data_IF_198259395388
#
_entry.id   IF_198259395388
#
_cell.length_a   1.000
_cell.length_b   1.000
_cell.length_c   1.000
_cell.angle_alpha   90.00
_cell.angle_beta   90.00
_cell.angle_gamma   90.00
#
_symmetry.space_group_name_H-M   'P 1'
#
loop_
_entity.id
_entity.type
_entity.pdbx_description
1 polymer ?
#
# COMPACT_ATOMS: atom_id res chain seq x y z
N UNK A 1 -20.55 58.44 -5.61
CA UNK A 1 -20.48 57.19 -5.37
C UNK A 1 -19.17 56.92 -5.37
N UNK A 2 -18.53 56.19 -4.50
CA UNK A 2 -17.49 55.27 -5.13
C UNK A 2 -17.99 54.23 -5.14
N UNK A 3 -17.42 52.99 -6.28
CA UNK A 3 -17.74 52.19 -7.15
C UNK A 3 -16.77 50.82 -5.97
N UNK A 4 -17.04 50.43 -4.97
CA UNK A 4 -16.30 49.72 -3.75
C UNK A 4 -16.00 48.35 -5.17
N UNK A 5 -14.79 48.11 -5.11
CA UNK A 5 -14.26 47.38 -6.27
C UNK A 5 -14.43 45.54 -5.51
N UNK A 6 -15.27 44.68 -5.77
CA UNK A 6 -15.21 43.28 -5.42
C UNK A 6 -14.24 43.24 -5.10
N UNK A 7 -12.91 42.03 -4.39
CA UNK A 7 -11.70 41.70 -4.60
C UNK A 7 -12.20 40.27 -5.81
N UNK A 8 -11.51 39.96 -6.86
CA UNK A 8 -11.04 39.07 -7.34
C UNK A 8 -10.72 38.01 -6.31
N UNK A 9 -11.28 36.96 -6.20
CA UNK A 9 -10.71 35.70 -5.51
C UNK A 9 -9.60 35.23 -6.18
N UNK A 10 -8.47 34.93 -5.53
CA UNK A 10 -7.63 35.01 -5.81
C UNK A 10 -7.01 33.33 -6.34
N UNK A 11 -7.03 32.37 -7.57
CA UNK A 11 -6.85 31.24 -7.17
C UNK A 11 -5.71 30.67 -6.75
N UNK A 12 -6.01 29.28 -6.18
CA UNK A 12 -5.42 28.96 -5.33
C UNK A 12 -4.58 27.60 -7.04
N UNK A 13 -3.45 27.28 -6.77
CA UNK A 13 -3.07 26.04 -7.41
C UNK A 13 -3.24 24.83 -6.83
N UNK A 14 -2.93 23.68 -6.91
CA UNK A 14 -3.62 22.57 -6.13
C UNK A 14 -2.56 22.15 -4.97
N UNK A 15 -1.23 22.84 -5.09
CA UNK A 15 -0.78 23.06 -4.23
C UNK A 15 -0.70 23.80 -3.10
N UNK A 16 -1.20 24.79 -3.65
CA UNK A 16 -1.37 26.34 -2.51
C UNK A 16 -2.78 25.48 -1.66
N UNK A 17 -3.35 25.20 -2.43
CA UNK A 17 -4.58 24.37 -1.74
C UNK A 17 -4.22 23.21 -0.87
N UNK A 18 -3.26 22.74 -1.23
CA UNK A 18 -3.13 21.32 -0.28
C UNK A 18 -2.12 22.20 0.86
N UNK A 19 -1.02 23.02 1.11
CA UNK A 19 -0.69 23.82 2.21
C UNK A 19 -1.81 24.62 2.48
N UNK A 20 -2.75 25.16 2.42
CA UNK A 20 -3.75 26.27 3.05
C UNK A 20 -4.76 24.72 3.70
N UNK A 21 -4.92 23.95 2.78
CA UNK A 21 -5.77 22.59 4.10
C UNK A 21 -4.68 22.17 5.26
N UNK A 22 -3.26 22.14 4.91
CA UNK A 22 -2.41 21.54 6.07
C UNK A 22 -2.08 22.13 7.18
N UNK A 23 -1.86 23.42 6.86
CA UNK A 23 -1.52 24.54 7.82
C UNK A 23 -2.70 25.20 8.72
N UNK A 24 -3.70 25.05 8.65
CA UNK A 24 -4.85 25.11 9.25
C UNK A 24 -5.62 23.63 9.96
N UNK A 25 -4.78 22.62 9.70
CA UNK A 25 -5.81 21.45 10.11
C UNK A 25 -4.93 20.90 11.73
N UNK A 26 -6.29 21.41 12.53
CA UNK A 26 -6.03 21.42 13.49
C UNK A 26 -5.66 19.70 14.20
N UNK A 27 -4.56 18.82 14.32
CA UNK A 27 -4.79 17.51 14.48
C UNK A 27 -5.52 17.01 15.79
N UNK A 28 -5.89 18.33 16.48
CA UNK A 28 -6.89 17.54 17.61
C UNK A 28 -8.28 17.34 17.43
N UNK A 29 -8.63 18.17 16.23
CA UNK A 29 -10.39 18.90 15.53
C UNK A 29 -10.46 17.47 15.07
N UNK A 30 -11.61 16.74 15.50
CA UNK A 30 -12.13 15.08 15.17
C UNK A 30 -13.22 15.87 14.10
N UNK A 31 -13.91 16.62 13.93
CA UNK A 31 -14.47 17.81 13.14
C UNK A 31 -14.49 18.07 12.25
N UNK A 32 -13.92 17.03 11.17
CA UNK A 32 -13.59 17.88 9.36
C UNK A 32 -14.65 18.61 8.63
N UNK A 33 -14.06 19.42 8.67
CA UNK A 33 -15.06 20.25 7.28
C UNK A 33 -15.12 19.92 6.06
N UNK A 34 -16.23 19.55 5.27
CA UNK A 34 -15.70 18.90 4.19
C UNK A 34 -15.11 20.15 3.33
N UNK A 35 -14.46 20.23 2.40
CA UNK A 35 -14.43 21.39 1.37
C UNK A 35 -14.62 21.17 -0.09
N UNK A 36 -15.09 22.42 -0.36
CA UNK A 36 -15.66 22.50 -1.87
C UNK A 36 -14.54 22.70 -3.14
N UNK A 37 -14.14 21.65 -3.75
CA UNK A 37 -13.09 21.98 -4.78
C UNK A 37 -14.11 21.80 -5.84
N UNK A 38 -13.57 22.38 -6.53
CA UNK A 38 -13.55 22.36 -8.33
C UNK A 38 -12.66 21.88 -8.58
N UNK A 39 -12.64 21.08 -9.73
CA UNK A 39 -11.72 20.41 -10.42
C UNK A 39 -11.17 20.61 -11.27
N UNK A 40 -9.97 21.29 -11.50
CA UNK A 40 -9.44 21.63 -12.96
C UNK A 40 -8.56 20.96 -13.47
N UNK A 41 -8.45 20.52 -14.18
CA UNK A 41 -7.27 19.88 -15.39
C UNK A 41 -5.60 20.42 -15.50
N UNK A 42 -4.69 20.68 -14.65
CA UNK A 42 -3.31 20.83 -15.03
C UNK A 42 -2.36 19.52 -14.81
N UNK A 43 -1.71 19.22 -15.75
CA UNK A 43 -1.01 18.20 -16.24
C UNK A 43 0.29 18.74 -16.32
N UNK A 44 0.75 18.93 -14.96
CA UNK A 44 2.27 18.59 -14.78
C UNK A 44 2.82 17.60 -14.98
N UNK A 45 3.50 17.26 -15.73
CA UNK A 45 4.44 16.32 -16.53
C UNK A 45 5.75 17.25 -16.06
N UNK A 46 6.85 16.75 -15.05
CA UNK A 46 8.12 17.20 -15.47
C UNK A 46 9.04 16.64 -16.40
N UNK A 47 9.25 16.92 -17.77
CA UNK A 47 10.17 16.96 -18.61
C UNK A 47 11.74 17.15 -18.60
N UNK A 48 12.43 16.32 -17.83
CA UNK A 48 13.25 16.57 -17.79
C UNK A 48 14.31 16.57 -19.22
N UNK A 49 15.27 18.00 -19.27
CA UNK A 49 16.28 18.03 -20.18
C UNK A 49 16.86 17.26 -20.70
N UNK A 50 16.90 16.56 -21.76
CA UNK A 50 18.20 15.72 -22.80
C UNK A 50 18.94 16.62 -23.20
N UNK A 51 20.22 16.78 -22.81
CA UNK A 51 21.71 17.43 -23.17
C UNK A 51 22.40 16.02 -24.16
N UNK A 52 22.38 16.19 -25.38
CA UNK A 52 23.07 15.53 -26.34
C UNK A 52 24.56 15.94 -26.19
N UNK A 53 25.51 14.76 -26.15
CA UNK A 53 26.72 14.64 -26.83
C UNK A 53 27.17 13.42 -27.70
N UNK A 54 27.56 13.58 -28.52
CA UNK A 54 27.38 12.53 -29.81
C UNK A 54 29.05 11.52 -29.26
N UNK A 55 29.03 10.07 -29.16
CA UNK A 55 30.05 9.57 -29.24
C UNK A 55 30.65 9.27 -30.38
N UNK A 56 32.46 9.43 -29.90
CA UNK A 56 33.56 9.33 -31.04
C UNK A 56 33.70 7.86 -31.37
N UNK A 57 34.09 6.91 -31.94
CA UNK A 57 34.41 5.97 -32.54
C UNK A 57 35.94 5.27 -32.36
N UNK A 58 35.86 4.06 -32.07
CA UNK A 58 37.28 3.04 -32.28
C UNK A 58 37.88 2.32 -31.60
N UNK A 59 37.64 0.85 -31.99
CA UNK A 59 38.98 -0.26 -31.60
C UNK A 59 39.55 -0.69 -30.33
N UNK A 60 39.82 -1.65 -30.04
CA UNK A 60 40.01 -2.72 -30.27
C UNK A 60 40.09 -4.28 -29.21
N UNK A 61 39.89 -5.19 -30.40
CA UNK A 61 39.73 -6.73 -29.23
C UNK A 61 40.91 -6.97 -28.52
N UNK A 62 40.25 -7.91 -27.17
CA UNK A 62 41.43 -8.30 -26.48
C UNK A 62 40.33 -9.68 -25.38
N UNK A 63 40.60 -10.98 -25.29
CA UNK A 63 40.25 -11.89 -24.34
C UNK A 63 38.84 -11.90 -23.51
N UNK A 64 38.63 -12.81 -24.31
CA UNK A 64 36.92 -13.26 -23.82
C UNK A 64 37.20 -13.69 -22.22
N UNK A 65 36.67 -12.28 -21.32
CA UNK A 65 36.31 -12.26 -20.11
C UNK A 65 34.64 -12.36 -20.12
N UNK A 66 34.15 -12.92 -18.93
CA UNK A 66 32.55 -12.74 -19.19
C UNK A 66 32.28 -11.35 -18.51
N UNK A 67 31.12 -10.85 -20.35
CA UNK A 67 30.82 -9.28 -19.68
C UNK A 67 30.24 -8.94 -18.61
N UNK A 68 31.11 -8.30 -17.74
CA UNK A 68 31.14 -7.63 -16.54
C UNK A 68 30.45 -6.25 -16.61
N UNK A 69 29.27 -5.70 -16.11
CA UNK A 69 29.08 -3.79 -15.99
C UNK A 69 29.34 -3.60 -14.61
N UNK A 70 29.71 -2.35 -14.66
CA UNK A 70 29.51 -1.87 -13.23
C UNK A 70 28.09 -0.56 -13.19
N UNK A 71 27.68 -0.53 -12.05
CA UNK A 71 26.60 0.29 -11.52
C UNK A 71 26.96 1.72 -11.22
N UNK A 72 26.66 2.88 -11.38
CA UNK A 72 26.26 4.11 -10.35
C UNK A 72 26.78 4.28 -9.08
N UNK A 73 26.71 3.19 -8.59
CA UNK A 73 26.66 2.55 -7.18
C UNK A 73 27.51 2.35 -6.83
N UNK A 74 28.56 1.12 -8.18
CA UNK A 74 29.31 0.35 -7.62
C UNK A 74 28.62 -1.28 -7.71
N UNK A 75 27.85 -1.36 -8.00
CA UNK A 75 27.08 -2.80 -8.40
C UNK A 75 27.69 -3.06 -9.26
N UNK A 76 28.20 -4.35 -9.17
CA UNK A 76 29.08 -5.28 -10.09
C UNK A 76 27.87 -6.17 -10.64
N UNK A 77 27.85 -5.87 -12.30
CA UNK A 77 27.12 -6.88 -12.77
C UNK A 77 27.73 -8.38 -13.64
N UNK A 78 27.09 -9.05 -13.68
CA UNK A 78 27.56 -10.19 -14.78
C UNK A 78 26.21 -10.34 -15.63
N UNK A 79 26.48 -10.34 -16.77
CA UNK A 79 26.13 -11.26 -18.14
C UNK A 79 25.81 -12.54 -17.96
N UNK A 80 24.59 -13.36 -17.94
CA UNK A 80 24.90 -14.67 -17.61
C UNK A 80 24.19 -15.30 -19.10
N UNK A 81 24.71 -16.08 -19.80
CA UNK A 81 24.14 -17.07 -20.75
C UNK A 81 22.92 -17.60 -20.27
N UNK A 82 21.91 -17.35 -20.91
CA UNK A 82 20.40 -18.09 -20.38
C UNK A 82 20.32 -19.72 -20.95
N UNK A 83 20.87 -20.51 -19.88
CA UNK A 83 21.27 -22.31 -20.15
C UNK A 83 21.91 -22.22 -19.05
N UNK A 84 22.82 -21.75 -18.39
CA UNK A 84 23.85 -22.31 -17.37
C UNK A 84 23.02 -22.84 -16.18
N UNK A 85 22.93 -24.16 -15.87
CA UNK A 85 22.55 -24.65 -14.09
C UNK A 85 23.23 -24.03 -13.41
N UNK A 86 22.20 -22.66 -12.45
CA UNK A 86 22.79 -22.00 -11.17
C UNK A 86 22.83 -23.00 -10.39
N UNK A 87 23.85 -23.41 -9.48
CA UNK A 87 23.90 -24.11 -8.24
C UNK A 87 23.31 -23.67 -7.21
N UNK A 88 21.63 -23.38 -7.16
CA UNK A 88 20.83 -23.20 -6.18
C UNK A 88 19.89 -24.27 -5.37
N UNK A 89 19.85 -24.05 -3.88
CA UNK A 89 19.12 -24.33 -3.38
C UNK A 89 17.70 -24.20 -2.95
N UNK A 90 16.71 -24.98 -2.90
CA UNK A 90 15.44 -24.06 -3.04
C UNK A 90 15.35 -23.69 -1.74
N UNK A 91 15.24 -22.19 -1.03
CA UNK A 91 14.46 -22.04 0.11
C UNK A 91 12.96 -23.31 -0.18
N UNK A 92 12.96 -24.15 0.51
CA UNK A 92 11.59 -24.84 1.26
C UNK A 92 10.60 -23.77 0.86
N UNK A 93 9.73 -24.01 -0.14
CA UNK A 93 8.15 -23.19 0.09
C UNK A 93 7.16 -23.12 0.92
N UNK A 94 7.06 -21.70 1.53
CA UNK A 94 5.69 -22.18 2.10
C UNK A 94 4.61 -23.04 1.80
N UNK A 95 4.09 -24.40 2.79
CA UNK A 95 3.51 -24.94 2.20
C UNK A 95 1.72 -24.71 2.14
N UNK A 96 1.86 -23.57 3.05
CA UNK A 96 0.06 -23.66 2.95
C UNK A 96 -0.27 -22.58 1.87
N UNK A 97 -1.77 -22.54 1.47
CA UNK A 97 -1.87 -22.12 0.46
C UNK A 97 -3.08 -20.94 0.78
N UNK A 98 -2.93 -20.15 1.87
CA UNK A 98 -3.81 -19.20 2.21
C UNK A 98 -5.38 -19.53 3.02
N UNK A 99 -4.73 -19.33 4.49
CA UNK A 99 -6.47 -20.33 5.26
C UNK A 99 -6.40 -19.63 6.61
N UNK A 100 -7.35 -19.37 7.29
CA UNK A 100 -8.09 -18.81 8.64
C UNK A 100 -7.06 -19.54 9.45
N UNK A 101 -6.63 -19.54 10.48
CA UNK A 101 -5.74 -19.19 11.96
C UNK A 101 -6.60 -20.71 12.61
N UNK A 102 -5.92 -21.76 13.26
CA UNK A 102 -6.77 -22.54 13.81
C UNK A 102 -7.52 -21.66 14.92
N UNK A 103 -6.95 -21.05 15.85
CA UNK A 103 -7.60 -20.27 16.01
C UNK A 103 -9.13 -19.47 15.92
N UNK A 104 -8.92 -18.87 14.59
CA UNK A 104 -10.22 -18.43 14.22
C UNK A 104 -10.98 -19.11 13.51
N UNK A 105 -10.38 -20.15 12.93
CA UNK A 105 -11.37 -21.73 12.53
C UNK A 105 -11.99 -22.06 13.67
N UNK A 106 -11.76 -22.59 15.09
CA UNK A 106 -12.39 -22.53 16.16
C UNK A 106 -13.64 -22.20 16.41
N UNK A 107 -12.84 -20.57 16.51
CA UNK A 107 -14.24 -19.54 16.73
C UNK A 107 -15.04 -18.91 15.84
N UNK A 108 -14.83 -19.56 14.83
CA UNK A 108 -15.79 -18.84 13.67
C UNK A 108 -16.69 -19.39 12.96
N UNK A 109 -18.38 -19.75 13.28
CA UNK A 109 -18.93 -20.34 13.41
C UNK A 109 -20.37 -20.20 12.88
N UNK A 110 -20.38 -18.75 12.59
CA UNK A 110 -21.43 -17.90 12.12
C UNK A 110 -20.88 -16.63 11.07
N UNK A 111 -21.54 -15.52 10.24
CA UNK A 111 -20.93 -14.99 9.63
C UNK A 111 -20.92 -13.33 10.47
N UNK A 112 -21.69 -13.30 12.12
CA UNK A 112 -21.34 -12.42 12.88
C UNK A 112 -20.42 -12.73 13.63
N UNK A 113 -19.80 -14.20 13.83
CA UNK A 113 -18.13 -14.53 14.24
C UNK A 113 -17.51 -14.16 13.15
N UNK A 114 -17.42 -14.22 12.29
CA UNK A 114 -16.39 -14.18 11.14
C UNK A 114 -16.41 -12.40 11.12
N UNK A 115 -17.28 -11.33 11.70
CA UNK A 115 -17.34 -10.17 11.73
C UNK A 115 -16.73 -9.44 12.84
N UNK A 116 -16.87 -10.50 13.89
CA UNK A 116 -16.37 -9.89 15.01
C UNK A 116 -15.04 -10.53 15.53
N UNK A 117 -14.47 -11.27 14.34
CA UNK A 117 -13.15 -11.88 14.34
C UNK A 117 -12.10 -10.78 14.03
N UNK A 118 -12.31 -9.54 13.36
CA UNK A 118 -11.91 -8.38 12.82
C UNK A 118 -12.26 -7.27 13.95
N UNK A 119 -13.51 -6.88 14.54
CA UNK A 119 -13.98 -6.09 15.43
C UNK A 119 -14.49 -6.34 16.34
N UNK A 120 -13.64 -6.78 17.29
CA UNK A 120 -14.27 -7.24 18.67
C UNK A 120 -15.41 -6.53 19.49
N UNK A 121 -15.91 -7.30 20.48
CA UNK A 121 -16.39 -6.55 21.31
C UNK A 121 -16.07 -5.63 22.07
N UNK A 122 -14.33 -6.32 22.66
CA UNK A 122 -13.43 -5.09 23.28
C UNK A 122 -13.14 -4.05 22.36
N UNK A 123 -13.49 -4.10 21.28
CA UNK A 123 -12.71 -2.39 20.54
C UNK A 123 -14.21 -1.76 20.69
N UNK A 124 -15.40 -2.94 20.61
CA UNK A 124 -16.78 -1.65 20.26
C UNK A 124 -16.90 -1.23 22.18
N UNK A 125 -16.61 -1.63 23.17
CA UNK A 125 -16.79 -0.87 24.38
C UNK A 125 -15.98 0.42 24.36
N UNK A 126 -14.95 -0.03 24.41
CA UNK A 126 -14.10 1.60 24.11
C UNK A 126 -14.62 2.61 23.22
N UNK A 127 -14.89 2.40 21.75
CA UNK A 127 -15.57 3.25 20.91
C UNK A 127 -17.41 3.56 21.65
N UNK A 128 -18.00 2.92 21.98
CA UNK A 128 -19.32 3.07 22.87
C UNK A 128 -19.03 3.93 24.24
N UNK A 129 -17.91 3.62 24.71
CA UNK A 129 -17.60 4.87 25.96
C UNK A 129 -17.18 6.21 25.69
N UNK A 130 -16.53 6.80 24.68
CA UNK A 130 -15.77 7.65 24.08
C UNK A 130 -17.10 8.17 23.63
N UNK A 131 -18.19 7.70 22.73
CA UNK A 131 -19.30 8.30 22.03
C UNK A 131 -19.68 8.67 23.14
N UNK A 132 -20.39 7.97 23.83
CA UNK A 132 -21.34 8.71 24.90
C UNK A 132 -20.37 9.98 25.46
N UNK A 133 -19.36 9.63 26.00
CA UNK A 133 -18.82 11.07 27.11
C UNK A 133 -18.58 11.87 25.78
N UNK A 134 -18.27 11.98 24.95
CA UNK A 134 -18.44 12.90 23.96
C UNK A 134 -19.79 13.60 24.22
N UNK A 135 -21.08 12.97 23.54
CA UNK A 135 -22.24 13.68 23.76
C UNK A 135 -22.47 14.15 24.78
N UNK A 136 -22.09 13.94 25.94
CA UNK A 136 -22.52 14.06 27.06
C UNK A 136 -22.06 15.47 27.62
N UNK A 137 -20.66 15.47 26.97
CA UNK A 137 -20.22 16.79 26.66
C UNK A 137 -20.63 18.45 25.91
N UNK A 138 -21.21 17.69 24.50
CA UNK A 138 -21.49 18.46 23.58
C UNK A 138 -22.98 19.27 23.89
N UNK A 139 -23.65 18.14 24.53
CA UNK A 139 -25.51 18.31 23.67
C UNK A 139 -25.78 17.71 25.25
N UNK A 140 -26.10 16.84 25.39
CA UNK A 140 -27.19 16.40 26.20
C UNK A 140 -26.27 15.33 27.73
N UNK A 141 -26.46 16.07 28.92
CA UNK A 141 -26.08 15.05 29.85
C UNK A 141 -26.67 13.60 30.25
N UNK A 142 -28.11 13.24 29.68
CA UNK A 142 -28.84 11.86 29.12
C UNK A 142 -28.14 11.27 28.25
N UNK A 143 -27.44 11.61 27.26
CA UNK A 143 -27.29 10.76 26.29
C UNK A 143 -26.38 9.61 26.87
N UNK A 144 -26.91 8.22 25.83
CA UNK A 144 -26.61 7.17 26.72
C UNK A 144 -26.79 6.20 24.62
N UNK A 145 -26.07 5.38 24.61
CA UNK A 145 -26.34 4.46 23.60
C UNK A 145 -25.65 2.82 24.17
N UNK A 146 -26.32 1.72 24.38
CA UNK A 146 -26.57 0.88 24.32
C UNK A 146 -25.39 -0.22 23.15
N UNK A 147 -24.86 -1.34 23.87
CA UNK A 147 -23.72 -1.95 23.12
C UNK A 147 -24.27 -2.60 21.43
N UNK A 148 -25.43 -2.65 21.36
CA UNK A 148 -26.36 -3.71 20.71
C UNK A 148 -26.92 -2.28 19.62
N UNK A 149 -27.29 -1.06 20.07
CA UNK A 149 -27.09 0.04 19.15
C UNK A 149 -26.13 0.76 18.39
N UNK A 150 -25.09 0.23 19.29
CA UNK A 150 -23.70 1.11 18.47
C UNK A 150 -23.87 -0.50 17.15
N UNK A 151 -23.84 -1.32 17.38
CA UNK A 151 -23.72 -2.82 16.67
C UNK A 151 -24.96 -2.92 15.47
N UNK A 152 -26.06 -2.39 15.84
CA UNK A 152 -27.31 -2.08 14.93
C UNK A 152 -26.25 -0.83 13.94
N UNK A 153 -26.04 0.70 14.54
CA UNK A 153 -25.53 1.65 13.80
C UNK A 153 -24.43 0.92 12.25
N UNK A 154 -23.70 0.19 13.27
CA UNK A 154 -22.64 -0.61 12.22
C UNK A 154 -23.28 -1.53 10.40
N UNK A 155 -24.16 -2.01 11.49
CA UNK A 155 -24.97 -3.04 10.70
C UNK A 155 -25.93 -1.94 9.32
N UNK A 156 -26.17 -0.74 9.57
CA UNK A 156 -26.82 0.23 8.89
C UNK A 156 -25.31 0.92 7.87
N UNK A 157 -24.18 0.76 8.21
CA UNK A 157 -23.42 1.20 7.58
C UNK A 157 -23.38 0.51 6.12
N UNK A 158 -23.19 -0.94 6.83
CA UNK A 158 -22.66 -2.05 6.09
C UNK A 158 -23.90 -2.45 5.15
N UNK A 159 -25.40 -2.43 5.56
CA UNK A 159 -26.62 -2.39 4.17
C UNK A 159 -26.36 -0.84 3.20
N UNK A 160 -26.24 0.02 3.85
CA UNK A 160 -26.08 1.14 3.24
C UNK A 160 -24.54 0.85 1.92
N UNK A 161 -23.63 0.32 1.89
CA UNK A 161 -22.55 -0.17 1.65
C UNK A 161 -22.41 -0.72 0.46
N UNK A 162 -24.32 -1.84 0.14
CA UNK A 162 -24.59 -2.98 -0.12
C UNK A 162 -25.76 -2.23 -1.46
N UNK A 163 -26.35 -1.62 -0.56
CA UNK A 163 -27.70 -0.78 -1.12
C UNK A 163 -27.25 0.38 -1.95
N UNK A 164 -26.31 1.13 -1.88
CA UNK A 164 -25.87 2.57 -2.63
C UNK A 164 -26.83 3.26 -3.04
N UNK A 165 -27.28 4.42 -2.29
CA UNK A 165 -28.42 5.18 -2.54
C UNK A 165 -27.84 6.64 -2.70
N UNK A 166 -28.29 7.65 -3.20
CA UNK A 166 -27.01 8.63 -3.80
C UNK A 166 -27.04 9.80 -2.46
N UNK A 167 -27.83 9.65 -1.32
CA UNK A 167 -27.75 10.64 -0.14
C UNK A 167 -27.50 9.74 0.72
N UNK A 168 -27.27 10.53 2.08
CA UNK A 168 -27.64 9.66 3.15
C UNK A 168 -28.94 9.49 3.73
N UNK A 169 -29.53 10.53 3.34
CA UNK A 169 -31.28 10.67 3.99
C UNK A 169 -31.84 9.46 2.90
N UNK A 170 -31.81 9.61 2.04
CA UNK A 170 -32.22 8.22 0.65
C UNK A 170 -32.63 6.98 1.33
N UNK A 171 -31.19 6.80 2.43
CA UNK A 171 -31.26 5.63 3.02
C UNK A 171 -32.69 5.15 3.53
N UNK A 172 -33.98 6.50 4.44
CA UNK A 172 -34.77 6.15 5.35
C UNK A 172 -35.84 6.11 4.22
N UNK A 173 -35.87 6.74 3.08
CA UNK A 173 -36.38 7.30 1.42
C UNK A 173 -37.69 6.20 1.96
N UNK A 174 -39.16 6.56 1.21
CA UNK A 174 -40.06 5.46 1.27
C UNK A 174 -40.01 5.01 -0.03
N UNK A 175 -39.66 5.53 -1.07
CA UNK A 175 -39.00 5.24 -2.43
C UNK A 175 -38.05 4.60 -2.46
N UNK A 176 -37.06 5.20 -2.37
CA UNK A 176 -35.30 4.72 -2.30
C UNK A 176 -34.84 4.13 -1.05
N UNK A 177 -35.47 4.09 -0.05
CA UNK A 177 -34.59 3.34 1.01
C UNK A 177 -34.84 1.84 0.86
N UNK A 178 -33.96 1.47 2.26
CA UNK A 178 -34.59 -0.08 2.39
C UNK A 178 -35.23 -0.53 3.53
N UNK A 179 -36.08 -0.69 3.48
CA UNK A 179 -37.04 -1.13 4.42
C UNK A 179 -36.14 -2.22 5.94
N UNK A 180 -35.04 -2.87 5.44
CA UNK A 180 -34.56 -3.08 6.77
C UNK A 180 -34.31 -1.82 8.09
N UNK A 181 -33.23 -0.88 6.77
CA UNK A 181 -32.33 0.41 7.51
C UNK A 181 -33.37 0.91 8.76
N UNK A 182 -34.66 1.47 7.72
CA UNK A 182 -35.42 1.98 8.90
C UNK A 182 -36.27 1.42 10.09
N UNK A 183 -36.02 -0.21 9.30
CA UNK A 183 -36.90 -1.18 10.75
C UNK A 183 -35.29 -1.42 11.95
N UNK A 184 -34.31 -1.26 11.73
CA UNK A 184 -33.23 -1.10 12.22
C UNK A 184 -33.21 -0.07 13.58
N UNK A 185 -33.06 1.15 13.04
CA UNK A 185 -32.59 2.47 13.69
C UNK A 185 -33.24 3.68 12.90
N UNK A 186 -33.59 5.12 13.40
CA UNK A 186 -34.49 5.89 13.19
C UNK A 186 -33.22 7.02 12.39
N UNK A 187 -33.69 7.69 11.29
CA UNK A 187 -32.66 8.37 10.58
C UNK A 187 -31.88 9.16 11.58
N UNK A 188 -32.80 9.67 12.24
CA UNK A 188 -32.52 11.03 13.51
C UNK A 188 -31.39 10.86 14.51
N UNK A 189 -31.78 9.20 14.91
CA UNK A 189 -30.48 8.36 15.76
C UNK A 189 -29.52 7.83 15.16
N UNK A 190 -29.43 7.69 13.87
CA UNK A 190 -28.02 7.45 13.22
C UNK A 190 -27.00 8.48 12.92
N UNK A 191 -27.87 9.95 12.28
CA UNK A 191 -27.31 10.80 12.77
C UNK A 191 -26.65 11.78 13.47
N UNK A 192 -28.05 11.60 14.64
CA UNK A 192 -26.99 11.46 16.01
C UNK A 192 -25.84 10.68 16.64
N UNK A 193 -25.55 9.57 16.43
CA UNK A 193 -24.80 8.84 16.97
C UNK A 193 -23.01 9.22 15.69
N UNK A 194 -23.41 9.24 14.13
CA UNK A 194 -22.31 9.94 13.53
C UNK A 194 -22.10 11.05 14.17
N UNK A 195 -23.08 11.74 14.35
CA UNK A 195 -21.91 12.91 15.16
C UNK A 195 -20.83 12.80 16.44
N UNK A 196 -21.66 11.81 17.31
CA UNK A 196 -21.17 11.77 18.49
C UNK A 196 -19.86 10.75 18.39
N UNK A 197 -19.46 9.97 17.58
CA UNK A 197 -18.98 9.03 17.75
C UNK A 197 -17.43 9.31 17.83
N UNK A 198 -16.76 9.14 19.01
CA UNK A 198 -15.27 8.59 18.88
C UNK A 198 -14.74 7.26 19.30
N UNK A 199 -13.41 7.12 18.90
CA UNK A 199 -12.38 6.16 19.00
C UNK A 199 -11.38 6.29 20.09
N UNK A 200 -11.41 7.32 20.87
CA UNK A 200 -10.38 7.72 21.63
C UNK A 200 -11.18 8.76 23.04
N UNK A 201 -10.36 8.70 23.93
CA UNK A 201 -9.86 9.99 24.99
C UNK A 201 -9.68 11.23 24.71
N UNK A 202 -10.96 11.85 24.60
CA UNK A 202 -10.55 13.41 23.65
C UNK A 202 -9.75 14.37 24.72
N UNK A 203 -9.77 13.68 26.24
CA UNK A 203 -8.64 14.69 26.98
C UNK A 203 -7.34 14.44 27.41
N UNK A 204 -6.95 12.87 26.88
CA UNK A 204 -5.59 12.93 26.18
C UNK A 204 -5.29 13.15 24.83
N UNK A 205 -6.15 13.11 24.11
CA UNK A 205 -5.48 13.69 22.63
C UNK A 205 -4.41 14.17 22.22
N UNK A 206 -4.30 15.77 22.98
CA UNK A 206 -3.87 16.54 22.36
C UNK A 206 -2.11 16.36 23.05
N UNK A 207 -2.07 15.28 23.57
CA UNK A 207 -0.48 15.28 24.25
C UNK A 207 -0.36 13.66 23.40
N UNK A 208 -1.16 13.17 22.80
CA UNK A 208 -1.14 11.69 22.62
C UNK A 208 -0.55 12.50 20.77
N UNK A 209 -1.25 13.30 20.15
CA UNK A 209 -1.17 13.95 18.68
C UNK A 209 0.72 14.49 18.47
N UNK A 210 1.04 14.46 19.81
CA UNK A 210 2.36 15.46 19.39
C UNK A 210 3.88 13.98 18.98
N UNK A 211 2.98 12.87 19.49
CA UNK A 211 3.74 11.67 19.32
C UNK A 211 3.33 10.63 17.96
N UNK A 212 2.21 10.64 17.90
CA UNK A 212 1.14 9.94 16.77
C UNK A 212 -0.22 10.70 16.27
N UNK A 213 0.24 11.42 15.49
CA UNK A 213 -1.26 11.96 14.13
C UNK A 213 -1.83 11.00 13.94
N UNK A 214 -2.02 10.00 14.31
CA UNK A 214 -2.92 8.74 13.96
C UNK A 214 -4.00 8.89 15.19
N UNK A 215 -3.68 9.39 16.49
CA UNK A 215 -3.73 9.43 17.71
C UNK A 215 -5.45 8.88 17.55
N UNK A 216 -6.09 10.17 17.42
CA UNK A 216 -8.07 10.07 17.39
C UNK A 216 -8.24 8.39 17.36
N UNK A 217 -8.03 7.32 16.53
CA UNK A 217 -8.19 5.87 16.47
C UNK A 217 -7.07 4.98 16.37
N UNK A 218 -5.60 5.37 16.94
CA UNK A 218 -4.91 4.56 16.91
C UNK A 218 -5.05 3.24 17.34
N UNK A 219 -5.26 3.13 18.90
CA UNK A 219 -5.72 2.34 19.54
C UNK A 219 -6.65 1.15 19.22
N UNK A 220 -7.51 1.32 18.43
CA UNK A 220 -8.56 0.71 17.65
C UNK A 220 -8.01 0.28 16.12
N UNK A 221 -7.17 1.09 15.56
CA UNK A 221 -6.51 0.83 14.22
C UNK A 221 -5.89 -0.18 14.81
N UNK A 222 -4.84 -0.03 15.53
CA UNK A 222 -3.79 -1.23 16.36
C UNK A 222 -4.27 -2.32 16.48
N UNK A 223 -5.28 -2.57 17.16
CA UNK A 223 -6.49 -3.83 17.50
C UNK A 223 -7.16 -4.52 16.28
N UNK A 224 -7.61 -3.58 15.30
CA UNK A 224 -7.89 -4.02 14.25
C UNK A 224 -6.67 -4.66 13.15
N UNK A 225 -5.86 -4.13 13.21
CA UNK A 225 -4.50 -4.68 12.24
C UNK A 225 -4.02 -6.41 12.85
N UNK A 226 -3.64 -6.11 14.56
CA UNK A 226 -3.53 -6.96 14.91
C UNK A 226 -4.40 -8.34 14.72
N UNK A 227 -5.84 -8.26 14.82
CA UNK A 227 -6.71 -9.11 14.07
C UNK A 227 -6.34 -9.36 12.93
N UNK A 228 -6.15 -8.65 12.21
CA UNK A 228 -6.19 -9.31 10.75
C UNK A 228 -5.00 -10.23 10.78
N UNK A 229 -3.51 -9.48 11.16
CA UNK A 229 -2.50 -10.48 11.33
C UNK A 229 -2.82 -12.12 11.70
N UNK A 230 -3.05 -12.17 13.18
CA UNK A 230 -3.76 -13.43 13.85
C UNK A 230 -5.05 -14.19 13.52
N UNK A 231 -5.86 -13.76 12.03
CA UNK A 231 -7.21 -14.24 12.03
C UNK A 231 -6.86 -15.21 10.73
N UNK A 232 -5.19 -15.00 9.83
CA UNK A 232 -4.78 -15.69 8.76
C UNK A 232 -3.82 -16.09 8.69
N UNK A 233 -3.35 -16.94 7.82
CA UNK A 233 -2.12 -17.27 7.74
C UNK A 233 -2.01 -16.98 5.87
N UNK A 234 -1.33 -15.73 6.32
CA UNK A 234 -1.03 -16.09 3.89
C UNK A 234 0.07 -16.97 3.28
N UNK A 235 -0.81 -17.54 2.46
CA UNK A 235 0.02 -18.19 1.04
C UNK A 235 1.45 -17.91 0.89
N UNK A 236 1.79 -17.96 -0.01
CA UNK A 236 3.17 -18.33 -0.40
C UNK A 236 3.85 -16.62 -0.69
N UNK A 237 2.69 -16.20 -1.65
CA UNK A 237 2.69 -14.65 -2.31
C UNK A 237 2.02 -13.58 -1.65
N UNK A 238 2.57 -12.73 -1.47
CA UNK A 238 1.98 -11.15 -0.61
C UNK A 238 2.18 -10.09 -1.49
N UNK A 239 1.08 -9.63 -1.85
CA UNK A 239 1.26 -8.25 -2.52
C UNK A 239 1.41 -6.79 -1.57
N UNK A 240 2.10 -5.76 -1.79
CA UNK A 240 2.02 -5.08 -1.36
C UNK A 240 1.98 -3.87 -2.24
N UNK A 241 1.04 -2.31 -2.21
CA UNK A 241 0.77 -1.75 -2.61
C UNK A 241 0.01 -0.47 -1.61
N UNK A 242 -0.27 0.63 -2.54
CA UNK A 242 -1.35 1.41 -1.83
C UNK A 242 -2.55 1.65 -1.88
N UNK A 243 -3.73 2.22 -0.99
CA UNK A 243 -4.71 2.56 -1.10
C UNK A 243 -4.82 3.92 -0.84
N UNK A 244 -5.61 4.51 -1.40
CA UNK A 244 -5.77 6.08 -1.22
C UNK A 244 -7.91 6.36 -1.00
N UNK A 245 -7.65 6.42 0.20
CA UNK A 245 -9.21 6.49 0.81
C UNK A 245 -9.89 7.63 0.73
N UNK A 246 -10.63 8.17 -0.66
CA UNK A 246 -11.08 8.94 -0.88
C UNK A 246 -11.63 9.84 0.04
N UNK A 247 -11.33 11.23 0.50
CA UNK A 247 -11.40 12.29 1.43
C UNK A 247 -11.47 13.64 1.05
N UNK A 248 -12.19 14.46 1.95
CA UNK A 248 -11.91 15.74 1.34
C UNK A 248 -11.76 16.27 2.80
N UNK A 249 -11.49 15.80 3.72
CA UNK A 249 -11.49 16.29 5.32
C UNK A 249 -10.33 16.88 5.19
N UNK A 250 -10.46 17.82 6.01
CA UNK A 250 -9.18 18.64 6.49
C UNK A 250 -8.49 17.52 7.67
N UNK A 251 -7.01 17.28 7.09
CA UNK A 251 -6.42 16.38 8.47
C UNK A 251 -4.87 16.33 8.00
N UNK A 252 -4.01 16.40 8.65
CA UNK A 252 -2.99 16.59 8.68
C UNK A 252 -1.94 15.65 8.01
N UNK A 253 -2.53 14.84 7.71
CA UNK A 253 -1.96 13.79 6.84
C UNK A 253 -2.64 13.52 5.04
N UNK A 254 -3.60 14.08 4.96
CA UNK A 254 -4.53 14.22 3.75
C UNK A 254 -3.16 14.10 2.93
N UNK A 255 -3.25 13.52 1.32
CA UNK A 255 -2.70 13.08 0.43
C UNK A 255 -3.11 13.35 -0.86
N UNK A 256 -2.52 13.71 -2.32
CA UNK A 256 -2.97 14.53 -3.34
C UNK A 256 -2.56 13.36 -3.87
N UNK A 257 -3.07 12.71 -4.91
CA UNK A 257 -2.48 11.50 -5.62
C UNK A 257 -2.94 11.77 -6.98
N UNK A 258 -2.29 12.32 -8.03
CA UNK A 258 -2.52 13.08 -9.42
C UNK A 258 -3.43 11.77 -10.49
N UNK A 259 -2.85 10.81 -9.82
CA UNK A 259 -3.36 9.56 -10.73
C UNK A 259 -4.40 8.75 -10.86
N UNK A 260 -4.70 8.73 -9.48
CA UNK A 260 -6.38 8.36 -8.86
C UNK A 260 -7.67 9.15 -9.29
N UNK A 261 -8.92 8.36 -9.70
CA UNK A 261 -9.71 9.08 -9.60
C UNK A 261 -10.43 10.41 -8.76
N UNK A 262 -10.44 9.68 -7.41
CA UNK A 262 -10.13 10.61 -6.34
C UNK A 262 -8.91 11.01 -6.26
N UNK A 263 -8.83 11.87 -5.97
CA UNK A 263 -7.41 12.29 -6.43
C UNK A 263 -6.77 13.22 -4.70
N UNK A 264 -7.90 13.47 -3.37
CA UNK A 264 -7.30 13.47 -2.61
C UNK A 264 -8.17 12.44 -1.24
N UNK A 265 -7.29 12.08 -0.42
CA UNK A 265 -7.61 11.18 0.39
C UNK A 265 -6.74 10.93 1.28
N UNK A 266 -6.94 10.13 2.23
CA UNK A 266 -6.39 9.28 3.12
C UNK A 266 -5.69 7.87 2.54
N UNK A 267 -4.07 8.17 3.09
CA UNK A 267 -3.18 6.99 1.92
C UNK A 267 -3.25 5.79 3.19
N UNK A 268 -3.05 4.55 2.95
CA UNK A 268 -2.95 3.45 3.23
C UNK A 268 -1.66 2.56 2.57
N UNK A 269 -0.52 1.69 2.86
CA UNK A 269 -0.04 0.62 2.76
C UNK A 269 -0.35 -0.63 3.06
N UNK A 270 -0.62 -1.52 2.03
CA UNK A 270 -1.64 -2.16 1.87
C UNK A 270 -0.36 -3.38 1.68
N UNK A 271 -0.30 -4.64 2.68
CA UNK A 271 0.21 -6.20 2.38
C UNK A 271 -0.96 -7.13 1.99
N UNK A 272 -1.28 -7.36 0.89
CA UNK A 272 -2.48 -8.57 0.63
C UNK A 272 -1.94 -9.74 0.46
N UNK A 273 -2.89 -11.04 0.95
CA UNK A 273 -2.83 -12.51 -0.07
C UNK A 273 -2.84 -12.24 -1.28
N UNK A 274 -2.48 -12.60 -1.87
CA UNK A 274 -2.28 -13.10 -3.93
C UNK A 274 -3.59 -13.74 -4.23
N UNK A 275 -3.96 -14.45 -3.50
CA UNK A 275 -4.69 -16.01 -3.69
C UNK A 275 -6.51 -15.09 -3.04
N UNK A 276 -5.87 -15.02 -2.27
CA UNK A 276 -7.56 -15.15 -1.71
C UNK A 276 -8.14 -13.22 -1.21
N UNK A 277 -7.23 -12.43 -1.72
CA UNK A 277 -7.49 -11.17 -1.44
C UNK A 277 -7.82 -10.60 -0.04
N UNK A 278 -7.49 -11.33 0.82
CA UNK A 278 -7.23 -10.93 2.35
C UNK A 278 -5.96 -9.83 2.50
N UNK A 279 -6.85 -9.17 3.24
CA UNK A 279 -5.75 -7.78 4.07
C UNK A 279 -4.89 -8.90 5.09
N UNK A 280 -3.48 -8.71 4.79
CA UNK A 280 -2.81 -9.26 5.70
C UNK A 280 -2.16 -8.50 7.10
N UNK A 281 -1.73 -6.94 6.37
CA UNK A 281 -1.24 -6.00 7.59
C UNK A 281 -1.56 -4.59 6.77
N UNK A 282 -1.95 -3.49 7.39
CA UNK A 282 -1.94 -2.41 6.65
C UNK A 282 -1.43 -1.29 7.54
N UNK A 283 -0.74 -0.38 7.15
CA UNK A 283 0.15 1.23 7.90
C UNK A 283 -0.45 2.39 6.91
N UNK A 284 -1.24 3.05 7.89
CA UNK A 284 -1.53 4.68 7.83
C UNK A 284 -0.26 5.38 7.17
N UNK A 285 -0.32 6.08 6.16
CA UNK A 285 0.56 7.03 5.76
C UNK A 285 1.11 8.09 6.46
N UNK A 286 1.43 8.91 7.30
CA UNK A 286 1.13 9.95 7.92
C UNK A 286 2.25 11.12 7.89
N UNK A 287 2.47 10.95 6.07
CA UNK A 287 3.63 12.04 6.35
C UNK A 287 4.82 11.77 6.91
N UNK A 288 5.98 12.62 7.14
CA UNK A 288 7.03 12.42 7.34
C UNK A 288 7.23 11.57 9.03
N UNK A 289 7.85 11.08 8.69
CA UNK A 289 8.45 10.41 9.73
C UNK A 289 9.53 10.91 10.43
N UNK A 290 9.82 11.73 11.58
CA UNK A 290 10.82 12.44 12.10
C UNK A 290 12.16 11.22 12.52
N UNK A 291 11.36 10.07 13.32
CA UNK A 291 11.98 9.15 13.96
C UNK A 291 12.57 7.61 12.98
N UNK A 292 12.44 8.12 11.51
CA UNK A 292 12.83 7.27 10.88
C UNK A 292 14.44 7.66 10.25
N UNK A 293 15.27 6.87 10.45
CA UNK A 293 17.10 7.25 10.40
C UNK A 293 16.88 7.88 8.74
N UNK A 294 17.77 8.79 8.63
CA UNK A 294 17.87 9.21 7.27
C UNK A 294 18.45 8.77 6.51
N UNK A 295 19.11 7.64 6.16
CA UNK A 295 19.72 6.74 5.80
C UNK A 295 18.98 5.86 5.04
N UNK A 296 17.90 5.13 6.14
CA UNK A 296 16.59 4.16 5.54
C UNK A 296 15.51 5.08 4.64
N UNK A 297 15.52 4.44 3.59
CA UNK A 297 14.25 4.91 2.46
C UNK A 297 13.19 3.94 3.20
N UNK A 298 11.66 5.34 2.65
CA UNK A 298 10.81 5.13 3.05
C UNK A 298 9.88 4.01 2.66
N UNK A 299 10.16 3.33 1.71
CA UNK A 299 9.39 2.56 0.62
C UNK A 299 10.22 1.12 0.87
N UNK A 300 11.52 1.53 1.66
CA UNK A 300 12.17 -0.12 2.01
C UNK A 300 11.34 -0.15 3.57
N UNK A 301 11.63 0.71 4.28
CA UNK A 301 11.24 0.39 5.90
C UNK A 301 9.80 0.10 5.74
N UNK A 302 8.83 1.02 5.24
CA UNK A 302 7.44 0.49 4.73
C UNK A 302 7.28 -1.23 4.31
N UNK A 303 8.13 -1.93 3.54
CA UNK A 303 7.82 -3.15 2.86
C UNK A 303 8.64 -3.77 3.66
N UNK A 304 9.50 -3.51 5.09
CA UNK A 304 10.27 -4.19 5.82
C UNK A 304 8.85 -4.59 7.10
N UNK A 305 8.38 -3.52 7.38
CA UNK A 305 7.51 -3.41 8.70
C UNK A 305 6.12 -4.14 8.32
N UNK A 306 5.71 -3.94 7.06
CA UNK A 306 4.61 -5.13 7.09
C UNK A 306 4.67 -6.37 6.24
N UNK A 307 5.83 -7.01 5.57
CA UNK A 307 6.21 -8.25 5.93
C UNK A 307 7.03 -8.65 7.07
N UNK A 308 7.04 -8.11 8.49
CA UNK A 308 7.33 -8.64 9.55
C UNK A 308 7.12 -9.73 9.82
N UNK A 309 5.19 -10.17 10.25
CA UNK A 309 4.93 -10.79 10.85
C UNK A 309 4.64 -12.41 10.10
N UNK A 310 5.17 -12.19 8.00
CA UNK A 310 5.42 -12.93 7.58
C UNK A 310 6.69 -13.19 6.88
N UNK A 311 7.82 -12.81 7.51
CA UNK A 311 9.09 -13.30 6.81
C UNK A 311 9.33 -14.60 7.33
N UNK A 312 10.39 -15.36 7.45
CA UNK A 312 11.02 -16.33 7.46
C UNK A 312 10.94 -17.66 7.26
N UNK A 313 9.54 -17.44 5.93
CA UNK A 313 8.46 -19.03 5.74
C UNK A 313 9.01 -19.38 4.35
N UNK A 314 9.81 -18.40 3.58
CA UNK A 314 10.09 -18.77 2.15
C UNK A 314 8.93 -18.09 1.25
N UNK A 315 8.26 -17.12 1.89
CA UNK A 315 7.58 -16.47 1.09
C UNK A 315 8.37 -15.66 0.00
N UNK A 316 7.25 -15.10 -1.45
CA UNK A 316 7.62 -14.24 -2.14
C UNK A 316 6.66 -12.89 -1.99
N UNK A 317 7.17 -11.69 -1.81
CA UNK A 317 6.61 -10.51 -1.90
C UNK A 317 6.40 -9.62 -3.31
N UNK A 318 5.31 -9.52 -3.36
CA UNK A 318 5.53 -8.92 -4.86
C UNK A 318 5.00 -7.08 -4.58
N UNK A 319 5.82 -5.98 -5.42
CA UNK A 319 5.68 -4.81 -5.03
C UNK A 319 5.89 -4.04 -6.30
N UNK A 320 5.34 -3.31 -6.82
CA UNK A 320 5.41 -1.79 -7.59
C UNK A 320 6.49 -1.07 -7.55
N UNK A 321 7.27 -0.36 -8.53
CA UNK A 321 8.49 0.72 -8.45
C UNK A 321 8.91 1.30 -7.46
N UNK A 322 7.49 1.75 -6.62
CA UNK A 322 8.23 2.58 -5.95
C UNK A 322 8.81 1.98 -4.48
N UNK A 323 8.64 0.48 -4.45
CA UNK A 323 9.00 -0.51 -3.33
C UNK A 323 10.41 -0.69 -3.56
N UNK A 324 10.48 -1.70 -5.04
CA UNK A 324 11.47 -2.56 -4.94
C UNK A 324 12.93 -1.88 -5.68
N UNK A 325 13.98 -2.13 -4.99
CA UNK A 325 15.25 -2.25 -4.70
C UNK A 325 16.07 -3.06 -4.52
N UNK A 326 17.25 -3.13 -4.83
CA UNK A 326 18.30 -3.59 -4.44
C UNK A 326 18.54 -4.06 -2.93
N UNK A 327 18.66 -3.47 -2.30
CA UNK A 327 18.69 -2.81 -1.03
C UNK A 327 17.64 -3.96 -0.16
N UNK A 328 16.71 -3.34 -0.90
CA UNK A 328 15.31 -4.23 -0.27
C UNK A 328 15.59 -5.71 -0.23
N UNK A 329 15.60 -6.11 -1.33
CA UNK A 329 15.75 -7.18 -1.87
C UNK A 329 16.99 -8.20 -1.08
N UNK A 330 17.69 -7.50 -0.79
CA UNK A 330 19.38 -8.55 0.13
C UNK A 330 18.23 -8.26 1.57
N UNK A 331 17.78 -7.22 2.01
CA UNK A 331 17.50 -7.20 3.27
C UNK A 331 15.97 -8.00 3.58
N UNK A 332 15.35 -8.33 2.59
CA UNK A 332 14.25 -9.62 2.18
C UNK A 332 14.98 -11.04 2.34
N UNK A 333 15.71 -11.27 2.08
CA UNK A 333 16.72 -12.73 1.72
C UNK A 333 17.44 -13.15 2.63
N UNK A 334 17.71 -11.75 3.48
CA UNK A 334 18.23 -12.48 5.03
C UNK A 334 17.26 -12.66 5.66
N UNK A 335 16.36 -12.74 5.45
CA UNK A 335 14.89 -12.76 6.38
C UNK A 335 13.98 -13.93 5.73
N UNK A 336 14.58 -14.78 4.72
CA UNK A 336 14.18 -15.93 4.07
C UNK A 336 13.33 -15.43 3.49
N UNK A 337 13.21 -14.69 2.58
CA UNK A 337 11.91 -14.00 2.20
C UNK A 337 12.39 -13.44 0.57
N UNK A 338 11.54 -13.64 -0.43
CA UNK A 338 11.69 -12.91 -1.90
C UNK A 338 11.22 -11.98 -2.35
N UNK A 339 11.59 -11.01 -2.96
CA UNK A 339 10.60 -10.07 -3.22
C UNK A 339 10.91 -10.37 -5.30
N UNK A 340 9.24 -10.03 -5.84
CA UNK A 340 9.25 -9.51 -7.38
C UNK A 340 8.84 -8.57 -7.64
N UNK A 341 9.31 -7.53 -8.69
CA UNK A 341 9.00 -6.08 -8.23
C UNK A 341 9.07 -5.55 -9.68
N UNK A 342 8.87 -4.62 -10.18
CA UNK A 342 9.36 -3.77 -10.78
C UNK A 342 10.24 -2.31 -10.43
N UNK A 343 11.33 -2.22 -10.93
CA UNK A 343 12.45 -1.37 -10.86
C UNK A 343 12.29 0.02 -12.05
N UNK A 344 13.12 0.81 -11.24
CA UNK A 344 13.07 2.42 -12.26
C UNK A 344 14.56 2.29 -12.51
N UNK A 345 14.05 2.01 -14.13
CA UNK A 345 15.67 2.23 -14.63
C UNK A 345 16.99 3.40 -14.49
N UNK A 346 16.16 4.38 -14.09
CA UNK A 346 17.01 5.39 -13.72
C UNK A 346 17.94 5.26 -12.62
N UNK A 347 17.21 4.12 -11.40
CA UNK A 347 18.09 3.80 -10.71
C UNK A 347 19.88 3.38 -10.43
N UNK A 348 20.61 3.84 -9.74
CA UNK A 348 22.03 3.41 -9.56
C UNK A 348 22.46 2.26 -9.52
N UNK A 349 22.12 1.76 -9.25
CA UNK A 349 22.15 0.46 -8.99
C UNK A 349 21.83 -0.46 -10.01
N UNK A 350 21.28 -0.02 -10.85
CA UNK A 350 20.71 -0.72 -12.35
C UNK A 350 21.98 -0.29 -13.49
N UNK A 351 22.24 -1.40 -14.40
CA UNK A 351 23.43 -1.47 -15.33
C UNK A 351 23.08 -0.16 -16.41
N UNK A 352 23.89 0.73 -17.00
CA UNK A 352 23.65 1.61 -17.91
C UNK A 352 23.04 0.77 -18.97
N UNK A 353 23.75 -0.42 -19.59
CA UNK A 353 22.81 -1.16 -20.77
C UNK A 353 21.73 -1.27 -21.01
N UNK A 354 21.04 -1.44 -19.45
CA UNK A 354 19.39 -1.50 -19.44
C UNK A 354 18.80 -0.57 -19.78
N UNK A 355 19.82 0.26 -19.67
CA UNK A 355 18.80 1.50 -20.60
C UNK A 355 18.46 1.65 -22.01
N UNK A 356 19.95 1.82 -22.23
CA UNK A 356 19.66 1.63 -24.08
C UNK A 356 18.86 0.65 -24.87
N UNK A 357 17.91 1.06 -25.34
CA UNK A 357 16.74 0.32 -26.02
C UNK A 357 17.18 0.29 -27.58
N UNK A 358 17.74 -0.49 -28.09
CA UNK A 358 17.32 -0.72 -29.47
C UNK A 358 16.48 -1.44 -29.74
N UNK A 359 15.07 -0.47 -30.29
CA UNK A 359 13.72 -0.80 -30.68
C UNK A 359 13.62 -2.40 -31.15
N UNK A 360 14.74 -2.39 -31.97
CA UNK A 360 15.08 -3.26 -33.11
C UNK A 360 14.94 -5.20 -32.88
N UNK A 361 15.02 -5.28 -31.61
CA UNK A 361 15.47 -7.06 -31.25
C UNK A 361 14.83 -7.33 -30.08
N UNK A 362 14.03 -8.39 -30.17
CA UNK A 362 13.35 -9.23 -29.16
C UNK A 362 14.64 -10.08 -28.32
N UNK A 363 15.52 -8.96 -27.76
CA UNK A 363 16.65 -9.67 -27.05
C UNK A 363 16.37 -9.48 -25.41
N UNK A 364 16.10 -10.73 -24.59
CA UNK A 364 16.34 -10.98 -23.26
C UNK A 364 17.75 -11.13 -22.58
N UNK A 365 18.39 -10.21 -21.90
CA UNK A 365 19.43 -10.09 -21.04
C UNK A 365 19.17 -10.77 -19.59
N UNK A 366 20.03 -11.62 -18.99
CA UNK A 366 20.05 -12.04 -17.92
C UNK A 366 20.92 -11.85 -16.91
N UNK A 367 20.76 -10.62 -16.48
CA UNK A 367 21.56 -10.65 -15.75
C UNK A 367 22.33 -11.01 -13.98
N UNK A 368 23.25 -11.40 -13.27
CA UNK A 368 23.15 -12.07 -12.27
C UNK A 368 23.91 -10.56 -11.31
N UNK A 369 23.99 -10.40 -10.17
CA UNK A 369 24.90 -9.88 -8.96
C UNK A 369 25.32 -11.48 -7.54
N UNK A 370 26.38 -11.75 -7.88
CA UNK A 370 26.92 -12.42 -6.90
C UNK A 370 27.78 -11.87 -5.49
N UNK A 371 27.09 -11.99 -4.80
CA UNK A 371 27.72 -11.94 -3.31
C UNK A 371 28.39 -13.13 -3.00
N UNK A 372 29.88 -12.83 -2.34
CA UNK A 372 30.90 -14.07 -2.25
C UNK A 372 30.71 -14.72 -0.88
N UNK A 373 29.40 -13.97 0.18
CA UNK A 373 30.27 -14.85 1.33
C UNK A 373 28.96 -16.17 1.72
N UNK A 374 27.50 -16.20 0.75
CA UNK A 374 26.77 -17.00 0.71
C UNK A 374 26.75 -18.01 0.21
N UNK A 375 26.57 -19.37 -0.46
CA UNK A 375 26.33 -19.82 -1.50
C UNK A 375 25.09 -20.05 -1.66
N UNK A 376 24.48 -18.87 -2.16
CA UNK A 376 22.72 -18.20 -2.72
C UNK A 376 23.51 -17.13 -3.79
N UNK A 377 23.48 -17.62 -5.14
CA UNK A 377 23.54 -16.66 -6.45
C UNK A 377 22.08 -16.01 -6.23
N UNK A 378 22.35 -14.54 -6.12
CA UNK A 378 21.26 -14.04 -6.54
C UNK A 378 20.81 -13.39 -7.70
N UNK A 379 19.86 -13.60 -8.30
CA UNK A 379 19.84 -13.31 -9.68
C UNK A 379 18.65 -12.01 -9.40
N UNK A 380 19.03 -10.74 -10.98
CA UNK A 380 18.12 -9.83 -11.10
C UNK A 380 17.63 -9.74 -12.14
N UNK A 381 16.49 -10.36 -12.93
CA UNK A 381 16.08 -10.65 -14.15
C UNK A 381 16.21 -9.35 -14.52
N UNK A 382 16.83 -8.71 -15.58
CA UNK A 382 16.84 -7.83 -16.49
C UNK A 382 16.34 -7.91 -18.02
N UNK A 383 14.85 -7.65 -18.08
CA UNK A 383 14.29 -8.01 -19.71
C UNK A 383 14.40 -6.34 -20.39
N UNK A 384 14.87 -6.92 -21.41
CA UNK A 384 15.27 -5.43 -22.48
C UNK A 384 14.05 -4.61 -23.40
N UNK A 385 13.18 -4.87 -22.56
CA UNK A 385 11.74 -4.17 -23.26
C UNK A 385 10.71 -3.30 -22.12
N UNK A 386 11.24 -2.00 -21.68
CA UNK A 386 10.82 -1.22 -21.09
C UNK A 386 11.14 -1.20 -19.44
N UNK A 387 10.82 -2.29 -19.10
CA UNK A 387 10.60 -2.92 -17.80
C UNK A 387 11.24 -3.89 -17.06
N UNK A 388 12.55 -3.44 -15.76
CA UNK A 388 13.21 -4.17 -15.14
C UNK A 388 12.34 -4.44 -14.10
N UNK A 389 12.96 -5.89 -13.92
CA UNK A 389 12.17 -6.98 -13.17
C UNK A 389 12.98 -7.08 -11.51
N UNK A 390 12.92 -6.95 -10.02
CA UNK A 390 14.04 -7.70 -9.96
C UNK A 390 13.27 -9.04 -8.94
N UNK A 391 13.47 -10.15 -8.91
CA UNK A 391 13.51 -11.21 -8.53
C UNK A 391 14.08 -11.78 -7.55
N UNK A 392 14.92 -12.01 -6.41
CA UNK A 392 15.44 -12.91 -5.71
C UNK A 392 15.48 -14.20 -5.24
N UNK A 393 14.41 -14.74 -6.48
CA UNK A 393 14.04 -16.18 -5.86
C UNK A 393 14.85 -16.66 -7.47
N UNK A 394 15.60 -17.76 -7.85
CA UNK A 394 15.84 -18.17 -9.07
C UNK A 394 15.18 -19.52 -9.30
N UNK A 395 14.80 -20.09 -8.35
CA UNK A 395 13.72 -21.17 -7.88
C UNK A 395 12.78 -21.45 -9.02
N UNK A 396 11.94 -20.52 -9.19
CA UNK A 396 10.83 -19.89 -10.28
C UNK A 396 11.19 -20.12 -11.69
N UNK A 397 12.26 -19.69 -12.02
CA UNK A 397 13.28 -19.61 -13.18
C UNK A 397 13.90 -20.99 -13.43
N UNK A 398 14.49 -21.38 -12.51
CA UNK A 398 15.00 -22.83 -12.44
C UNK A 398 13.75 -23.89 -13.00
N UNK A 399 13.02 -23.59 -12.09
CA UNK A 399 11.60 -25.22 -12.15
C UNK A 399 11.32 -25.18 -13.25
N UNK A 400 10.93 -24.06 -13.61
CA UNK A 400 10.34 -23.68 -15.08
C UNK A 400 11.59 -23.73 -16.22
N UNK A 401 12.45 -23.40 -16.14
CA UNK A 401 13.39 -23.77 -17.58
C UNK A 401 13.72 -25.09 -17.37
N UNK A 402 13.56 -25.86 -16.95
CA UNK A 402 13.91 -27.47 -17.17
C UNK A 402 12.64 -28.49 -17.56
N UNK A 403 11.67 -27.56 -17.31
CA UNK A 403 9.98 -28.46 -18.14
C UNK A 403 9.89 -28.41 -19.49
N UNK A 404 10.50 -27.26 -20.23
CA UNK A 404 9.75 -27.54 -21.36
C UNK A 404 10.82 -26.80 -22.38
N UNK A 405 12.33 -26.56 -22.49
CA UNK A 405 12.96 -26.39 -23.76
C UNK A 405 12.60 -24.77 -23.84
N UNK A 406 12.20 -23.92 -23.67
CA UNK A 406 11.11 -23.00 -24.10
C UNK A 406 12.65 -21.86 -24.14
N UNK A 407 12.12 -20.58 -25.18
CA UNK A 407 12.86 -19.76 -25.56
C UNK A 407 12.46 -18.38 -24.48
N UNK A 408 13.95 -17.88 -24.28
CA UNK A 408 13.84 -16.98 -23.43
C UNK A 408 12.46 -15.34 -23.34
N UNK A 409 12.13 -15.08 -24.97
CA UNK A 409 11.25 -14.52 -24.66
C UNK A 409 9.72 -15.12 -24.02
N UNK A 410 9.20 -16.61 -24.06
CA UNK A 410 7.94 -17.08 -23.26
C UNK A 410 8.62 -16.87 -21.69
N UNK A 411 9.67 -17.07 -21.19
CA UNK A 411 10.36 -16.50 -19.82
C UNK A 411 10.02 -15.47 -19.59
N UNK A 412 10.07 -14.56 -20.31
CA UNK A 412 9.80 -13.31 -20.03
C UNK A 412 8.21 -12.91 -19.85
N UNK A 413 7.30 -13.65 -21.20
CA UNK A 413 5.93 -13.47 -21.53
C UNK A 413 5.14 -13.98 -19.93
N UNK A 414 6.12 -15.10 -18.90
CA UNK A 414 5.25 -16.25 -17.90
C UNK A 414 5.72 -14.74 -16.81
N UNK A 415 6.70 -14.57 -16.60
CA UNK A 415 7.08 -13.75 -15.66
C UNK A 415 6.31 -12.42 -15.26
N UNK A 416 6.04 -11.32 -16.68
CA UNK A 416 5.35 -10.58 -16.93
C UNK A 416 3.89 -10.96 -16.40
N UNK A 417 3.24 -11.77 -17.16
CA UNK A 417 2.16 -12.62 -16.89
C UNK A 417 1.96 -12.88 -15.51
N UNK A 418 3.21 -13.50 -14.71
CA UNK A 418 2.53 -13.47 -13.29
C UNK A 418 2.75 -11.98 -12.55
N UNK A 419 3.52 -11.09 -12.74
CA UNK A 419 3.44 -9.87 -11.83
C UNK A 419 2.40 -9.54 -12.50
N UNK A 420 1.30 -9.26 -13.40
CA UNK A 420 0.05 -8.39 -13.53
C UNK A 420 -0.87 -9.84 -13.17
N UNK A 421 -0.61 -10.62 -13.19
CA UNK A 421 -1.62 -11.69 -12.61
C UNK A 421 -1.71 -11.04 -10.62
N UNK A 422 -0.37 -10.90 -10.70
CA UNK A 422 0.18 -10.72 -8.99
C UNK A 422 -0.54 -9.17 -8.35
N UNK A 423 -0.16 -8.22 -9.31
CA UNK A 423 -0.46 -6.84 -8.89
C UNK A 423 -2.33 -6.59 -8.82
N UNK A 424 -3.10 -6.85 -8.98
CA UNK A 424 -4.32 -6.98 -9.41
C UNK A 424 -4.90 -7.49 -7.41
#
# INVERSE_FOLDING_TARGET
MKLLRIPKKRRLTTQEALELILNNANPCDSDGEDINLQPNSDSDSELSSDDETAPHLEKRARLESEPTETAKDGTVWHEEHVGTILRFTPMEPYAADGEPTAKARRRIRSRLQSFLCFITVGMLRPIQEWTIQHARQTEQTDWFMILHELMAFISVIILRGVTKVPSLRDSWSACLGNPLITGIMSRNRFQDIMRHLRFDDMFTRSERVQTDKFAAISDVWGSFVTNCITSYNPGRHITIDEQLFPSKTRCCFLQYIATKPDKFGIKFWVACDLKTKYICNVLPYLGKDPSRPSEERLSESVVMKLMEPFMDKGRTVTTDNFFTSLTLARRLLSRKTTILGTVNKIRREIPQSTRKMDRKEFTTQVCCWSFYSINTSECVIVFKTAIITISSFLGVFHHWCHADGVCAQTKKDRLHSQQHAQRG
#
